data_IF_593737267226
#
_entry.id   IF_593737267226
#
_cell.length_a   1.000
_cell.length_b   1.000
_cell.length_c   1.000
_cell.angle_alpha   90.00
_cell.angle_beta   90.00
_cell.angle_gamma   90.00
#
_symmetry.space_group_name_H-M   'P 1'
#
loop_
_entity.id
_entity.type
_entity.pdbx_description
1 polymer ?
#
# COMPACT_ATOMS: atom_id res chain seq x y z
N UNK A 1 -59.63 12.38 83.41
CA UNK A 1 -58.91 11.57 83.92
C UNK A 1 -60.71 10.38 84.60
N UNK A 2 -60.66 9.55 82.97
CA UNK A 2 -60.06 8.79 82.30
C UNK A 2 -61.31 8.14 81.23
N UNK A 3 -61.68 8.35 80.56
CA UNK A 3 -62.37 7.66 79.52
C UNK A 3 -61.96 5.99 79.62
N UNK A 4 -63.05 4.95 80.13
CA UNK A 4 -63.06 3.34 79.55
C UNK A 4 -63.93 3.51 78.25
N UNK A 5 -63.03 2.74 77.19
CA UNK A 5 -63.21 2.60 75.93
C UNK A 5 -63.91 1.08 75.85
N UNK A 6 -65.24 1.34 74.89
CA UNK A 6 -65.75 -0.21 75.00
C UNK A 6 -65.13 -0.78 73.56
N UNK A 7 -65.34 -2.04 73.66
CA UNK A 7 -64.63 -3.16 72.44
C UNK A 7 -65.41 -2.51 70.90
N UNK A 8 -64.70 -2.91 69.81
CA UNK A 8 -65.56 -2.88 68.46
C UNK A 8 -66.11 -4.15 68.08
N UNK A 9 -66.71 -4.24 67.18
CA UNK A 9 -67.90 -5.75 67.50
C UNK A 9 -66.75 -6.33 66.04
N UNK A 10 -67.11 -7.35 65.70
CA UNK A 10 -66.15 -8.09 64.47
C UNK A 10 -66.57 -7.68 63.12
N UNK A 11 -65.97 -7.72 62.27
CA UNK A 11 -66.41 -7.87 61.07
C UNK A 11 -66.76 -9.23 60.42
N UNK A 12 -68.11 -8.42 59.45
CA UNK A 12 -69.06 -9.65 58.68
C UNK A 12 -68.23 -10.24 57.23
N UNK A 13 -68.41 -11.41 57.06
CA UNK A 13 -67.70 -12.11 56.29
C UNK A 13 -67.63 -11.73 54.77
N UNK A 14 -66.71 -11.60 53.87
CA UNK A 14 -66.68 -11.36 52.36
C UNK A 14 -67.93 -12.10 51.70
N UNK A 15 -68.32 -11.41 50.65
CA UNK A 15 -69.01 -11.21 49.80
C UNK A 15 -68.67 -12.28 48.55
N UNK A 16 -69.17 -13.39 47.67
CA UNK A 16 -68.84 -14.35 46.98
C UNK A 16 -68.92 -13.62 45.65
N UNK A 17 -67.42 -13.71 44.56
CA UNK A 17 -67.05 -13.27 43.56
C UNK A 17 -67.92 -14.09 42.45
N UNK A 18 -68.42 -13.17 41.58
CA UNK A 18 -68.96 -13.71 40.47
C UNK A 18 -68.00 -14.75 39.18
N UNK A 19 -68.89 -15.82 38.47
CA UNK A 19 -68.16 -16.23 37.12
C UNK A 19 -67.22 -15.76 36.48
N UNK A 20 -66.54 -15.99 35.76
CA UNK A 20 -65.41 -15.25 34.91
C UNK A 20 -65.94 -15.38 33.46
N UNK A 21 -66.02 -14.76 32.70
CA UNK A 21 -66.49 -14.78 31.01
C UNK A 21 -65.94 -15.81 29.95
N UNK A 22 -66.55 -16.11 29.04
CA UNK A 22 -66.06 -17.00 28.21
C UNK A 22 -64.78 -16.63 27.70
N UNK A 23 -63.68 -17.28 27.07
CA UNK A 23 -62.11 -16.60 26.06
C UNK A 23 -62.57 -17.04 24.97
N UNK A 24 -62.47 -15.79 24.03
CA UNK A 24 -62.32 -15.49 23.22
C UNK A 24 -61.57 -16.15 22.20
N UNK A 25 -62.34 -16.16 20.81
CA UNK A 25 -61.81 -16.83 20.06
C UNK A 25 -59.97 -16.65 19.46
N UNK A 26 -59.21 -17.69 18.86
CA UNK A 26 -57.85 -17.78 17.82
C UNK A 26 -58.14 -16.92 17.09
N UNK A 27 -56.76 -16.16 17.10
CA UNK A 27 -56.48 -15.88 15.73
C UNK A 27 -56.13 -16.11 14.64
N UNK A 28 -56.50 -16.20 13.10
CA UNK A 28 -56.38 -16.85 12.20
C UNK A 28 -54.68 -16.90 11.71
N UNK A 29 -53.60 -17.73 11.41
CA UNK A 29 -52.45 -17.53 10.78
C UNK A 29 -51.97 -16.76 9.80
N UNK A 30 -50.82 -16.11 9.72
CA UNK A 30 -50.68 -14.75 8.64
C UNK A 30 -50.43 -15.84 6.94
N UNK A 31 -50.45 -15.42 6.42
CA UNK A 31 -49.95 -15.45 4.86
C UNK A 31 -48.68 -15.57 4.64
N UNK A 32 -48.42 -16.72 3.49
CA UNK A 32 -47.11 -17.36 3.32
C UNK A 32 -46.30 -16.75 2.45
N UNK A 33 -44.99 -16.45 2.94
CA UNK A 33 -43.99 -15.12 1.88
C UNK A 33 -43.70 -15.95 0.79
N UNK A 34 -43.30 -14.72 -0.36
CA UNK A 34 -43.17 -14.79 -1.72
C UNK A 34 -41.39 -15.39 -1.96
N UNK A 35 -41.97 -16.29 -2.87
CA UNK A 35 -40.33 -16.76 -2.93
C UNK A 35 -39.82 -15.72 -3.97
N UNK A 36 -38.39 -15.42 -3.65
CA UNK A 36 -37.57 -14.69 -3.96
C UNK A 36 -37.26 -14.92 -5.58
N UNK A 37 -37.01 -13.83 -6.30
CA UNK A 37 -36.76 -13.46 -8.19
C UNK A 37 -35.33 -14.33 -8.41
N UNK A 38 -35.51 -15.07 -9.38
CA UNK A 38 -33.93 -15.86 -9.64
C UNK A 38 -33.21 -14.66 -10.32
N UNK A 39 -31.67 -14.50 -10.02
CA UNK A 39 -31.16 -14.11 -10.43
C UNK A 39 -30.24 -13.58 -11.98
N UNK A 40 -30.40 -12.13 -12.73
CA UNK A 40 -30.08 -12.44 -13.95
C UNK A 40 -29.04 -13.52 -14.88
N UNK A 41 -29.18 -13.51 -15.72
CA UNK A 41 -28.32 -14.57 -16.18
C UNK A 41 -26.79 -13.76 -16.64
N UNK A 42 -25.55 -13.99 -16.51
CA UNK A 42 -24.66 -12.76 -17.02
C UNK A 42 -24.31 -12.70 -18.40
N UNK A 43 -23.73 -11.91 -18.85
CA UNK A 43 -23.60 -11.40 -20.29
C UNK A 43 -23.15 -12.48 -21.32
N UNK A 44 -23.02 -12.88 -22.67
CA UNK A 44 -21.74 -13.68 -23.11
C UNK A 44 -20.91 -12.97 -23.46
N UNK A 45 -19.73 -14.15 -23.32
CA UNK A 45 -18.50 -13.68 -23.52
C UNK A 45 -17.76 -13.28 -24.86
N UNK A 46 -17.00 -12.23 -25.16
CA UNK A 46 -16.84 -11.23 -26.34
C UNK A 46 -16.36 -12.50 -27.14
N UNK A 47 -16.50 -12.27 -28.41
CA UNK A 47 -15.72 -13.18 -29.73
C UNK A 47 -14.58 -13.34 -29.63
N UNK A 48 -13.84 -13.76 -29.71
CA UNK A 48 -12.11 -14.29 -29.89
C UNK A 48 -11.89 -12.84 -31.31
N UNK A 49 -11.03 -12.40 -31.32
CA UNK A 49 -10.19 -11.51 -32.23
C UNK A 49 -9.27 -12.82 -33.26
N UNK A 50 -9.88 -12.09 -34.84
CA UNK A 50 -9.69 -12.53 -35.42
C UNK A 50 -8.08 -12.45 -35.64
N UNK A 51 -7.17 -13.54 -36.06
CA UNK A 51 -5.54 -13.46 -35.50
C UNK A 51 -5.41 -13.51 -37.69
N UNK A 52 -4.62 -12.19 -37.22
CA UNK A 52 -3.47 -11.59 -38.52
C UNK A 52 -2.50 -12.48 -39.34
N UNK A 53 -2.91 -12.28 -40.92
CA UNK A 53 -2.32 -13.34 -41.89
C UNK A 53 -1.02 -12.99 -41.42
N UNK A 54 0.10 -14.34 -41.21
CA UNK A 54 1.29 -14.14 -41.37
C UNK A 54 2.22 -13.50 -42.29
N UNK A 55 3.60 -13.00 -42.02
CA UNK A 55 4.13 -12.07 -42.89
C UNK A 55 4.78 -13.19 -43.74
N UNK A 56 5.19 -12.71 -44.74
CA UNK A 56 6.31 -14.05 -45.98
C UNK A 56 7.84 -13.74 -44.82
N UNK A 57 8.27 -15.19 -44.76
CA UNK A 57 9.49 -15.45 -44.05
C UNK A 57 10.82 -14.96 -44.84
N UNK A 58 11.67 -14.52 -44.07
CA UNK A 58 13.29 -14.13 -44.36
C UNK A 58 14.02 -15.09 -43.90
N UNK A 59 14.68 -15.58 -45.36
CA UNK A 59 15.96 -16.65 -45.30
C UNK A 59 17.04 -16.32 -43.99
N UNK A 60 17.32 -17.52 -43.36
CA UNK A 60 17.59 -17.89 -42.10
C UNK A 60 19.16 -17.14 -42.16
N UNK A 61 19.55 -17.10 -41.05
CA UNK A 61 21.38 -17.12 -40.47
C UNK A 61 21.31 -17.24 -39.60
N UNK A 62 22.32 -18.44 -39.38
CA UNK A 62 22.34 -19.79 -38.33
C UNK A 62 22.86 -18.96 -37.12
N UNK A 63 22.03 -19.17 -35.70
CA UNK A 63 22.46 -18.93 -34.46
C UNK A 63 22.47 -19.73 -33.40
N UNK A 64 23.65 -20.13 -32.83
CA UNK A 64 23.22 -20.36 -31.16
C UNK A 64 22.30 -21.20 -30.34
N UNK A 65 22.82 -22.06 -30.26
CA UNK A 65 22.40 -23.35 -29.03
C UNK A 65 22.03 -22.79 -27.40
N UNK A 66 20.88 -22.18 -27.61
CA UNK A 66 20.47 -21.63 -26.03
C UNK A 66 20.16 -22.65 -25.20
N UNK A 67 21.13 -22.78 -24.38
CA UNK A 67 20.99 -23.42 -22.39
C UNK A 67 19.43 -23.65 -22.58
N UNK A 68 18.87 -24.99 -22.57
CA UNK A 68 17.38 -25.24 -21.64
C UNK A 68 17.29 -24.70 -20.17
N UNK A 69 16.25 -23.78 -20.16
CA UNK A 69 16.06 -23.25 -19.14
C UNK A 69 15.59 -24.04 -18.38
N UNK A 70 15.35 -24.17 -16.62
CA UNK A 70 15.03 -24.94 -16.24
C UNK A 70 13.62 -25.40 -16.81
N UNK A 71 12.43 -26.32 -15.97
CA UNK A 71 11.53 -26.57 -16.01
C UNK A 71 10.56 -25.78 -14.96
N UNK A 72 9.61 -24.85 -15.42
CA UNK A 72 8.68 -24.30 -14.53
C UNK A 72 8.37 -24.86 -12.99
N UNK A 73 8.62 -24.39 -12.03
CA UNK A 73 7.95 -24.70 -11.07
C UNK A 73 6.21 -24.59 -11.02
N UNK A 74 5.60 -26.17 -10.60
CA UNK A 74 4.10 -26.71 -10.11
C UNK A 74 3.67 -25.25 -9.37
N UNK A 75 2.41 -24.49 -10.23
CA UNK A 75 1.60 -24.07 -9.43
C UNK A 75 1.23 -24.23 -8.36
N UNK A 76 1.47 -23.47 -6.60
CA UNK A 76 0.69 -23.47 -5.80
C UNK A 76 -0.65 -23.68 -5.29
N UNK A 77 -1.31 -25.19 -4.93
CA UNK A 77 -2.24 -25.66 -4.88
C UNK A 77 -2.91 -24.44 -4.09
N UNK A 78 -3.97 -23.51 -4.67
CA UNK A 78 -5.16 -22.84 -3.67
C UNK A 78 -5.20 -23.31 -2.52
N UNK A 79 -5.30 -21.83 -1.28
CA UNK A 79 -5.30 -22.58 0.26
C UNK A 79 -6.89 -22.66 0.14
N UNK A 80 -7.28 -23.58 1.07
CA UNK A 80 -8.98 -23.92 1.41
C UNK A 80 -8.89 -22.32 2.29
N UNK A 81 -10.32 -22.10 2.17
CA UNK A 81 -10.80 -21.26 2.44
C UNK A 81 -11.00 -21.20 4.24
N UNK A 82 -10.46 -20.25 4.80
CA UNK A 82 -10.59 -20.70 6.46
C UNK A 82 -12.83 -20.70 6.82
N UNK A 83 -12.90 -20.80 8.28
CA UNK A 83 -14.15 -21.20 8.22
C UNK A 83 -14.66 -20.08 9.05
N UNK A 84 -15.62 -19.61 9.25
CA UNK A 84 -15.94 -17.99 9.49
C UNK A 84 -15.93 -18.25 10.46
N UNK A 85 -15.69 -16.66 11.74
CA UNK A 85 -16.12 -16.65 13.25
C UNK A 85 -17.02 -17.29 13.74
N UNK A 86 -16.77 -17.90 14.80
CA UNK A 86 -18.23 -18.25 15.82
C UNK A 86 -18.92 -16.90 16.21
N UNK A 87 -19.90 -16.44 16.31
CA UNK A 87 -21.05 -15.33 16.90
C UNK A 87 -20.69 -15.38 18.62
N UNK A 88 -20.61 -14.14 18.87
CA UNK A 88 -20.08 -14.29 20.53
C UNK A 88 -21.68 -14.40 21.25
N UNK A 89 -21.84 -14.88 22.30
CA UNK A 89 -22.97 -14.84 23.22
C UNK A 89 -23.81 -13.57 23.22
N UNK A 90 -24.99 -13.41 23.06
CA UNK A 90 -25.60 -11.93 23.71
C UNK A 90 -26.00 -11.57 24.64
N UNK A 91 -25.68 -10.68 25.20
CA UNK A 91 -26.15 -10.31 26.88
C UNK A 91 -27.26 -10.47 27.71
N UNK A 92 -26.85 -10.81 28.22
CA UNK A 92 -28.99 -11.37 29.28
C UNK A 92 -29.25 -9.63 29.21
N UNK A 93 -30.51 -9.91 29.01
CA UNK A 93 -31.43 -8.54 29.80
C UNK A 93 -32.56 -8.85 30.90
N UNK A 94 -32.77 -7.58 31.61
CA UNK A 94 -33.79 -7.89 32.17
C UNK A 94 -35.24 -8.03 32.06
N UNK A 95 -36.10 -9.17 32.96
CA UNK A 95 -37.45 -9.12 33.16
C UNK A 95 -37.99 -8.34 33.87
N UNK A 96 -39.16 -8.02 33.21
CA UNK A 96 -40.53 -7.47 33.67
C UNK A 96 -40.89 -8.14 34.93
N UNK A 97 -41.56 -7.18 35.47
CA UNK A 97 -42.60 -7.53 37.30
C UNK A 97 -43.87 -8.30 36.65
N UNK A 98 -43.63 -9.59 37.52
CA UNK A 98 -44.77 -10.47 37.75
C UNK A 98 -46.50 -10.41 37.75
N UNK A 99 -46.57 -11.72 37.53
CA UNK A 99 -48.23 -11.97 37.55
C UNK A 99 -48.31 -13.42 37.22
N UNK A 100 -47.99 -14.50 38.85
CA UNK A 100 -47.80 -16.19 38.73
C UNK A 100 -49.11 -16.60 38.14
N UNK A 101 -49.00 -17.94 37.48
CA UNK A 101 -49.54 -18.86 37.28
C UNK A 101 -49.21 -19.96 37.01
N UNK A 102 -49.73 -21.27 37.78
CA UNK A 102 -49.23 -22.25 38.13
C UNK A 102 -48.61 -23.22 37.10
N UNK A 103 -47.72 -24.37 38.35
CA UNK A 103 -46.57 -25.44 37.29
C UNK A 103 -47.18 -25.76 36.16
N UNK A 104 -46.35 -26.05 34.71
CA UNK A 104 -47.01 -26.69 33.78
C UNK A 104 -45.93 -28.27 33.92
N UNK A 105 -46.72 -29.45 33.56
CA UNK A 105 -45.96 -30.38 33.75
C UNK A 105 -44.98 -30.69 32.69
N UNK A 106 -44.02 -31.81 33.07
CA UNK A 106 -42.55 -31.83 32.78
C UNK A 106 -43.03 -32.07 31.29
N UNK A 107 -41.78 -31.67 30.01
CA UNK A 107 -42.28 -31.69 28.54
C UNK A 107 -41.72 -33.43 27.93
N UNK A 108 -42.72 -34.13 27.24
CA UNK A 108 -42.12 -35.53 26.86
C UNK A 108 -40.72 -35.24 26.06
N UNK A 109 -40.34 -36.70 25.98
CA UNK A 109 -39.09 -36.59 25.47
C UNK A 109 -38.79 -36.40 24.18
N UNK A 110 -37.85 -35.89 23.56
CA UNK A 110 -37.20 -35.70 22.21
C UNK A 110 -37.65 -36.71 21.58
N UNK A 111 -37.85 -36.48 20.36
CA UNK A 111 -38.37 -37.69 19.11
C UNK A 111 -36.85 -37.70 18.10
N UNK A 112 -36.50 -38.95 18.11
CA UNK A 112 -35.79 -39.25 16.95
C UNK A 112 -35.16 -38.82 15.92
N UNK A 113 -33.76 -38.57 15.53
CA UNK A 113 -33.36 -38.29 14.45
C UNK A 113 -33.72 -38.85 13.62
N UNK A 114 -34.15 -38.02 12.32
CA UNK A 114 -34.88 -38.54 11.08
C UNK A 114 -33.54 -39.19 9.98
N UNK A 115 -33.89 -40.87 8.87
CA UNK A 115 -32.77 -41.04 8.54
C UNK A 115 -31.90 -40.47 8.00
N UNK A 116 -30.68 -40.64 7.69
CA UNK A 116 -29.84 -39.92 6.64
C UNK A 116 -30.10 -40.46 5.19
N UNK A 117 -30.34 -39.63 4.19
CA UNK A 117 -29.88 -39.29 2.66
C UNK A 117 -29.28 -40.55 2.12
N UNK A 118 -29.68 -41.11 0.78
CA UNK A 118 -28.71 -41.78 0.34
C UNK A 118 -27.76 -41.12 -0.20
N UNK A 119 -26.33 -41.38 -0.27
CA UNK A 119 -25.62 -41.01 -0.87
C UNK A 119 -25.62 -40.83 -2.42
N UNK A 120 -25.29 -39.69 -2.68
CA UNK A 120 -25.45 -39.51 -4.62
C UNK A 120 -24.22 -40.74 -5.39
N UNK A 121 -24.19 -40.80 -6.42
CA UNK A 121 -23.13 -41.51 -7.19
C UNK A 121 -22.13 -40.74 -7.37
N UNK A 122 -21.01 -41.96 -7.96
CA UNK A 122 -19.73 -41.32 -7.82
C UNK A 122 -19.85 -41.36 -9.18
N UNK A 123 -19.03 -39.95 -9.73
CA UNK A 123 -18.92 -39.73 -11.23
C UNK A 123 -17.84 -41.04 -12.21
N UNK A 124 -17.81 -41.31 -12.93
CA UNK A 124 -17.33 -42.13 -13.54
C UNK A 124 -15.61 -41.63 -14.57
N UNK A 125 -14.71 -41.76 -13.85
CA UNK A 125 -13.17 -41.58 -14.53
C UNK A 125 -13.19 -41.66 -15.58
N UNK A 126 -12.95 -40.32 -16.80
CA UNK A 126 -12.87 -40.90 -17.66
C UNK A 126 -11.23 -41.24 -18.74
N UNK A 127 -11.61 -42.25 -19.73
CA UNK A 127 -10.22 -42.94 -20.00
C UNK A 127 -9.10 -42.16 -19.96
N UNK A 128 -8.33 -42.83 -19.79
CA UNK A 128 -6.64 -42.29 -20.03
C UNK A 128 -6.10 -42.56 -20.91
N UNK A 129 -5.32 -41.00 -21.65
CA UNK A 129 -4.79 -40.90 -23.20
C UNK A 129 -4.11 -41.73 -23.35
N UNK A 130 -3.80 -42.17 -24.76
CA UNK A 130 -3.17 -43.37 -24.92
C UNK A 130 -1.25 -42.66 -25.22
N UNK A 131 -0.28 -43.03 -24.74
CA UNK A 131 0.95 -42.67 -24.70
C UNK A 131 1.72 -42.77 -25.77
N UNK A 132 2.34 -41.22 -26.13
CA UNK A 132 2.59 -41.32 -27.19
C UNK A 132 4.30 -42.40 -27.68
N UNK A 133 4.71 -42.54 -28.72
CA UNK A 133 5.45 -43.59 -28.92
C UNK A 133 6.90 -42.47 -29.09
N UNK A 134 7.90 -42.86 -28.03
CA UNK A 134 9.23 -42.21 -28.03
C UNK A 134 9.85 -42.60 -29.62
N UNK A 135 9.99 -41.09 -29.91
CA UNK A 135 10.43 -41.20 -30.71
C UNK A 135 12.50 -41.35 -31.16
N UNK A 136 12.67 -42.03 -32.43
CA UNK A 136 14.03 -42.96 -32.10
C UNK A 136 15.26 -41.76 -32.35
N UNK A 137 16.21 -41.67 -31.40
CA UNK A 137 17.46 -41.04 -31.04
C UNK A 137 18.01 -41.22 -32.44
N UNK A 138 18.45 -40.12 -32.97
CA UNK A 138 19.15 -39.60 -33.92
C UNK A 138 20.69 -40.20 -34.32
N UNK A 139 21.18 -40.29 -35.03
CA UNK A 139 22.52 -40.36 -35.59
C UNK A 139 23.76 -39.55 -35.01
N UNK A 140 24.87 -39.63 -33.98
CA UNK A 140 25.93 -38.76 -34.21
C UNK A 140 26.46 -38.28 -35.12
N UNK A 141 26.69 -36.92 -34.93
CA UNK A 141 27.45 -36.07 -35.49
C UNK A 141 28.43 -36.11 -35.96
N UNK A 142 29.36 -36.14 -37.48
CA UNK A 142 31.05 -36.55 -37.24
C UNK A 142 31.48 -34.95 -36.66
N UNK A 143 32.90 -35.45 -36.72
CA UNK A 143 33.90 -35.01 -35.81
C UNK A 143 33.96 -33.44 -36.81
N UNK A 144 34.45 -32.33 -35.62
CA UNK A 144 34.79 -30.89 -36.33
C UNK A 144 36.14 -30.91 -36.87
N UNK A 145 36.19 -30.07 -37.65
CA UNK A 145 37.51 -29.83 -38.24
C UNK A 145 38.34 -28.95 -37.13
N UNK A 146 40.20 -29.64 -37.59
CA UNK A 146 41.16 -28.99 -36.39
C UNK A 146 41.46 -27.52 -36.78
N UNK A 147 41.76 -26.96 -35.44
CA UNK A 147 41.42 -25.38 -35.14
C UNK A 147 42.99 -24.36 -35.77
N UNK A 148 43.00 -24.08 -36.36
CA UNK A 148 43.95 -22.78 -37.16
C UNK A 148 44.63 -22.23 -36.42
N UNK A 149 45.52 -21.71 -35.73
CA UNK A 149 46.48 -20.46 -34.68
C UNK A 149 46.10 -19.70 -35.37
N UNK A 150 45.64 -18.62 -34.87
CA UNK A 150 45.57 -17.17 -34.70
C UNK A 150 46.75 -16.82 -34.24
N UNK A 151 47.44 -16.20 -35.15
CA UNK A 151 48.89 -15.16 -35.01
C UNK A 151 47.90 -13.95 -34.40
N UNK A 152 48.42 -13.43 -33.19
CA UNK A 152 48.45 -12.01 -32.35
C UNK A 152 48.82 -11.71 -33.63
N UNK A 153 47.94 -10.02 -34.05
CA UNK A 153 48.62 -8.77 -35.05
C UNK A 153 49.66 -7.67 -33.80
N UNK A 154 50.54 -6.90 -34.59
CA UNK A 154 50.98 -5.90 -33.76
C UNK A 154 50.45 -4.57 -33.73
N UNK A 155 49.86 -4.34 -32.39
CA UNK A 155 50.38 -2.95 -31.91
C UNK A 155 51.24 -2.04 -32.07
N UNK A 156 51.17 -0.89 -32.86
CA UNK A 156 52.06 -0.02 -32.93
C UNK A 156 52.12 1.30 -31.71
N UNK A 157 53.19 1.44 -31.30
CA UNK A 157 53.14 2.45 -30.09
C UNK A 157 54.20 3.47 -30.84
N UNK A 158 54.51 4.84 -30.56
CA UNK A 158 55.03 5.44 -31.28
C UNK A 158 56.59 5.60 -30.62
N UNK A 159 57.94 5.34 -31.13
CA UNK A 159 59.11 5.40 -30.09
C UNK A 159 58.84 7.32 -30.06
N UNK A 160 59.26 7.54 -28.60
CA UNK A 160 60.31 8.93 -28.32
C UNK A 160 61.40 8.64 -27.57
N UNK A 161 62.85 8.74 -28.39
CA UNK A 161 64.04 9.04 -29.07
C UNK A 161 64.74 8.93 -27.19
N UNK A 162 65.51 8.31 -26.77
CA UNK A 162 66.83 8.65 -26.14
C UNK A 162 67.92 7.74 -26.66
N UNK A 163 69.27 8.02 -27.03
CA UNK A 163 70.01 7.67 -27.66
C UNK A 163 70.70 6.67 -25.97
N UNK A 164 71.16 5.67 -26.41
CA UNK A 164 72.40 4.40 -26.00
C UNK A 164 73.63 4.54 -26.42
N UNK A 165 74.63 4.81 -25.92
CA UNK A 165 75.97 4.60 -26.62
C UNK A 165 76.84 4.26 -25.10
N UNK A 166 77.35 3.54 -25.23
CA UNK A 166 78.50 2.70 -24.36
C UNK A 166 78.02 1.14 -24.13
N UNK A 167 79.13 0.63 -24.32
CA UNK A 167 79.15 -1.11 -23.89
C UNK A 167 79.95 -0.92 -22.46
N UNK A 168 79.75 -2.33 -21.91
CA UNK A 168 80.56 -2.52 -20.94
C UNK A 168 80.41 -2.59 -19.76
N UNK A 169 79.56 -3.75 -19.03
CA UNK A 169 80.46 -4.74 -17.78
C UNK A 169 80.25 -3.71 -16.32
N UNK A 170 79.14 -4.31 -15.17
CA UNK A 170 80.00 -4.86 -14.68
C UNK A 170 78.86 -5.47 -13.69
N UNK A 171 79.00 -6.26 -13.00
CA UNK A 171 78.38 -7.09 -11.52
C UNK A 171 77.76 -6.26 -10.81
N UNK A 172 76.48 -5.78 -10.48
CA UNK A 172 75.94 -5.86 -8.99
C UNK A 172 74.28 -4.98 -9.40
N UNK A 173 73.30 -5.89 -8.46
CA UNK A 173 72.62 -5.54 -8.32
C UNK A 173 71.33 -6.51 -9.79
N UNK A 174 71.05 -7.66 -8.95
CA UNK A 174 69.65 -8.31 -8.76
C UNK A 174 69.04 -7.28 -7.65
N UNK A 175 68.97 -5.97 -7.27
CA UNK A 175 68.09 -5.51 -6.39
C UNK A 175 66.57 -5.79 -6.98
N UNK A 176 66.30 -6.76 -6.60
CA UNK A 176 64.39 -7.59 -7.03
C UNK A 176 63.72 -6.22 -6.95
N UNK A 177 63.24 -6.24 -8.33
CA UNK A 177 62.02 -5.81 -8.39
C UNK A 177 61.11 -5.50 -7.58
N UNK A 178 60.82 -5.51 -6.13
CA UNK A 178 60.13 -5.91 -5.48
C UNK A 178 59.23 -4.16 -4.90
N UNK A 179 59.05 -3.31 -5.52
CA UNK A 179 58.70 -2.10 -5.51
C UNK A 179 57.85 -1.69 -6.26
N UNK A 180 57.53 -2.13 -7.62
CA UNK A 180 56.84 -2.11 -8.23
C UNK A 180 55.52 -2.81 -8.18
N UNK A 181 55.93 -4.05 -8.15
CA UNK A 181 54.86 -4.72 -7.26
C UNK A 181 54.49 -5.19 -5.96
N UNK A 182 54.69 -4.39 -5.33
CA UNK A 182 54.57 -4.38 -3.63
C UNK A 182 53.85 -2.69 -3.80
N UNK A 183 53.36 -1.54 -4.93
CA UNK A 183 52.84 -0.84 -5.01
C UNK A 183 51.64 -1.31 -5.75
N UNK A 184 51.72 -1.84 -6.61
CA UNK A 184 50.13 -2.65 -6.87
C UNK A 184 49.57 -3.33 -6.18
N UNK A 185 50.42 -3.72 -5.01
CA UNK A 185 49.81 -4.53 -3.43
C UNK A 185 48.57 -3.83 -2.41
N UNK A 186 50.12 -2.60 -2.80
CA UNK A 186 49.01 -1.71 -1.64
C UNK A 186 48.06 -0.94 -2.12
N UNK A 187 47.91 -0.80 -3.75
CA UNK A 187 46.88 -0.17 -4.03
C UNK A 187 45.55 -0.85 -4.31
N UNK A 188 46.04 -2.10 -4.28
CA UNK A 188 44.77 -3.46 -4.77
C UNK A 188 44.08 -3.03 -3.17
N UNK A 189 44.75 -3.50 -1.99
CA UNK A 189 44.45 -3.22 -0.73
C UNK A 189 44.09 -1.70 -0.18
N UNK A 190 44.28 -0.64 -0.88
CA UNK A 190 44.14 0.29 -0.66
C UNK A 190 42.40 0.50 -1.27
N UNK A 191 42.78 -0.17 -2.63
CA UNK A 191 40.56 -0.16 -2.82
C UNK A 191 39.78 -1.18 -2.27
N UNK A 192 40.44 -2.02 -1.84
CA UNK A 192 39.73 -3.41 -1.26
C UNK A 192 39.36 -2.68 0.40
N UNK A 193 39.99 -1.65 0.71
CA UNK A 193 39.93 -0.74 2.28
C UNK A 193 38.75 0.05 2.21
N UNK A 194 38.99 0.91 1.09
CA UNK A 194 37.76 2.18 0.75
C UNK A 194 36.43 1.43 -0.04
N UNK A 195 36.41 0.07 -0.73
CA UNK A 195 35.21 -0.53 -0.61
C UNK A 195 34.72 -0.97 0.49
N UNK A 196 35.32 -1.89 1.48
CA UNK A 196 35.01 -1.84 2.74
C UNK A 196 34.52 -1.36 3.65
N UNK A 197 35.09 0.78 3.45
CA UNK A 197 34.12 1.26 4.19
C UNK A 197 33.23 1.99 3.48
N UNK A 198 33.27 2.46 2.11
CA UNK A 198 31.90 2.33 1.29
C UNK A 198 30.75 1.57 1.67
N UNK A 199 31.06 0.40 2.00
CA UNK A 199 30.07 -0.43 2.30
C UNK A 199 29.41 -0.41 3.96
N UNK A 200 30.65 0.66 4.73
CA UNK A 200 29.88 0.47 5.84
C UNK A 200 29.49 2.04 5.82
N UNK A 201 30.22 3.00 5.40
CA UNK A 201 29.50 4.42 5.20
C UNK A 201 29.12 4.47 4.36
N UNK A 202 27.75 4.45 3.33
CA UNK A 202 27.47 4.91 1.88
C UNK A 202 27.65 6.31 2.12
N UNK A 203 27.52 6.97 0.72
CA UNK A 203 28.02 7.98 0.63
C UNK A 203 26.44 8.66 0.01
N UNK A 204 25.85 8.04 -0.19
CA UNK A 204 24.85 8.60 -0.46
C UNK A 204 24.73 8.91 -2.15
N UNK A 205 25.25 8.69 -3.08
CA UNK A 205 25.49 8.31 -4.22
C UNK A 205 25.11 7.83 -5.17
N UNK A 206 24.20 7.80 -6.30
CA UNK A 206 23.83 6.70 -7.33
C UNK A 206 24.92 5.34 -7.24
N UNK A 207 25.71 5.24 -7.20
CA UNK A 207 26.87 4.07 -7.09
C UNK A 207 26.68 3.35 -5.77
N UNK A 208 26.68 4.64 -4.97
CA UNK A 208 26.81 3.96 -3.42
C UNK A 208 25.72 5.01 -2.62
N UNK A 209 24.66 4.32 -2.39
CA UNK A 209 22.90 5.00 -1.95
C UNK A 209 22.76 4.46 -0.49
N UNK A 210 22.78 5.37 0.32
CA UNK A 210 22.26 5.40 1.28
C UNK A 210 20.93 4.28 1.75
N UNK A 211 20.76 3.22 2.97
CA UNK A 211 19.40 3.12 3.21
C UNK A 211 18.34 4.02 3.14
N UNK A 212 18.35 5.12 4.40
CA UNK A 212 17.90 6.12 4.19
C UNK A 212 18.17 7.45 4.73
N UNK A 213 17.72 8.77 4.55
CA UNK A 213 18.43 10.05 4.55
C UNK A 213 19.28 9.86 6.16
N UNK A 214 18.07 9.01 7.51
CA UNK A 214 18.38 8.99 8.42
C UNK A 214 20.14 8.27 8.86
N UNK A 215 19.97 7.28 7.98
CA UNK A 215 21.42 5.96 8.00
C UNK A 215 22.29 7.38 7.14
N UNK A 216 22.29 7.82 6.83
CA UNK A 216 23.23 8.94 6.04
C UNK A 216 23.76 10.01 7.17
N UNK A 217 22.81 10.65 7.47
CA UNK A 217 22.95 11.58 8.95
C UNK A 217 23.84 10.73 9.89
N UNK A 218 23.29 9.67 10.17
CA UNK A 218 24.61 8.92 11.41
C UNK A 218 25.78 8.60 10.94
N UNK A 219 25.62 7.98 9.51
CA UNK A 219 27.41 7.84 9.06
C UNK A 219 28.37 8.96 8.72
N UNK A 220 27.05 10.35 8.59
CA UNK A 220 28.05 11.56 7.57
C UNK A 220 27.52 13.07 8.39
N UNK A 221 27.61 12.98 9.93
CA UNK A 221 26.75 14.42 10.44
C UNK A 221 27.52 15.62 9.88
N UNK A 222 28.41 16.17 9.17
CA UNK A 222 28.94 16.77 8.53
C UNK A 222 28.43 17.02 7.12
N UNK A 223 27.21 16.56 6.98
CA UNK A 223 26.91 16.69 5.14
C UNK A 223 25.83 17.55 5.60
N UNK A 224 25.28 18.84 4.41
CA UNK A 224 24.68 19.40 4.33
C UNK A 224 23.37 19.03 3.78
N UNK A 225 21.94 19.46 4.06
CA UNK A 225 20.65 19.34 3.72
C UNK A 225 21.03 19.66 2.12
N UNK A 226 19.96 18.66 1.35
CA UNK A 226 20.11 18.31 0.21
C UNK A 226 19.62 16.79 -0.51
N UNK A 227 20.18 17.03 -1.89
CA UNK A 227 19.73 15.70 -3.12
C UNK A 227 20.48 14.38 -2.94
N UNK A 228 20.21 13.53 -2.33
CA UNK A 228 20.86 12.36 -1.94
C UNK A 228 20.03 10.77 -2.82
N UNK A 229 21.20 9.63 -3.04
CA UNK A 229 20.19 8.73 -3.29
C UNK A 229 20.08 7.89 -2.39
N UNK A 230 18.91 7.01 -1.61
CA UNK A 230 18.66 6.07 -1.15
C UNK A 230 18.05 5.04 -1.69
N UNK A 231 18.49 3.90 -1.44
CA UNK A 231 17.85 2.07 -1.35
C UNK A 231 17.51 1.54 -0.19
N UNK A 232 16.38 1.88 0.18
CA UNK A 232 15.47 1.37 0.91
C UNK A 232 15.38 0.10 1.28
N UNK A 233 14.88 -0.80 -0.09
CA UNK A 233 14.89 -2.27 -0.12
C UNK A 233 16.26 -2.89 -0.16
N UNK A 234 17.13 -2.24 -0.45
CA UNK A 234 18.59 -2.71 -0.88
C UNK A 234 18.58 -3.94 -1.76
N UNK A 235 19.86 -4.22 -2.02
CA UNK A 235 19.97 -5.22 -3.01
C UNK A 235 20.61 -4.71 -4.00
N UNK A 236 20.03 -4.73 -5.32
CA UNK A 236 20.52 -4.12 -7.02
C UNK A 236 20.67 -2.45 -6.65
N UNK A 237 21.39 -1.60 -6.52
CA UNK A 237 21.53 -0.36 -6.30
C UNK A 237 20.59 0.69 -8.02
N UNK A 238 20.42 -0.75 -8.73
CA UNK A 238 19.95 -0.08 -9.97
C UNK A 238 18.66 0.89 -9.74
N UNK A 239 17.80 0.15 -8.83
CA UNK A 239 16.42 0.31 -8.25
C UNK A 239 16.68 1.51 -7.53
N UNK A 240 17.54 1.79 -6.76
CA UNK A 240 17.58 3.35 -5.81
C UNK A 240 17.09 4.93 -6.46
N UNK A 241 16.37 5.53 -5.79
CA UNK A 241 16.13 7.00 -6.07
C UNK A 241 16.65 8.00 -5.63
N UNK A 242 16.43 9.56 -5.84
CA UNK A 242 17.42 10.27 -5.50
C UNK A 242 16.37 11.37 -4.47
N UNK A 243 16.42 11.60 -3.10
CA UNK A 243 15.87 12.24 -2.32
C UNK A 243 16.40 13.40 -1.60
N UNK A 244 15.43 14.49 -1.41
CA UNK A 244 15.58 15.34 -0.31
C UNK A 244 15.95 15.12 0.85
N UNK A 245 17.10 14.89 1.36
CA UNK A 245 17.14 14.98 3.05
C UNK A 245 17.80 16.17 3.43
N UNK A 246 16.83 15.94 4.69
CA UNK A 246 16.99 16.92 5.87
C UNK A 246 17.57 16.71 6.70
N UNK A 247 18.65 16.61 6.94
CA UNK A 247 19.34 16.82 7.82
C UNK A 247 19.61 17.24 9.10
N UNK A 248 18.91 18.37 9.40
CA UNK A 248 18.58 19.98 10.22
C UNK A 248 17.63 19.14 10.94
N UNK A 249 16.28 18.67 10.24
CA UNK A 249 15.12 18.45 10.80
C UNK A 249 15.12 16.54 10.83
N UNK A 250 16.76 16.43 11.71
CA UNK A 250 17.02 15.01 11.69
C UNK A 250 16.67 13.43 11.27
N UNK A 251 17.13 13.93 9.54
CA UNK A 251 17.52 13.21 8.79
C UNK A 251 16.38 12.38 8.08
N UNK A 252 15.51 13.37 8.06
CA UNK A 252 13.89 13.38 7.07
C UNK A 252 14.28 13.07 6.06
N UNK A 253 13.26 12.01 5.43
CA UNK A 253 13.49 11.30 3.54
C UNK A 253 12.33 11.92 3.29
N UNK A 254 12.27 13.71 2.59
CA UNK A 254 11.40 13.49 2.12
C UNK A 254 11.28 13.82 0.09
N UNK A 255 10.20 13.56 -0.10
CA UNK A 255 9.32 13.23 -1.47
C UNK A 255 8.26 14.26 -1.83
N UNK A 256 8.67 14.84 -2.86
CA UNK A 256 7.25 15.73 -3.52
C UNK A 256 6.36 15.03 -4.34
N UNK A 257 5.72 16.14 -4.87
CA UNK A 257 4.56 15.51 -5.62
C UNK A 257 5.17 15.92 -6.86
N UNK A 258 4.35 15.01 -7.91
CA UNK A 258 5.01 15.48 -9.32
C UNK A 258 4.33 17.32 -10.01
N UNK A 259 5.02 17.61 -10.68
CA UNK A 259 4.74 18.77 -11.15
C UNK A 259 3.22 19.15 -11.58
N UNK A 260 2.06 17.97 -11.93
CA UNK A 260 0.98 18.04 -11.97
C UNK A 260 0.56 17.99 -11.08
N UNK A 261 0.26 17.69 -9.85
CA UNK A 261 0.30 17.46 -8.65
C UNK A 261 0.68 18.65 -7.31
N UNK A 262 1.86 19.28 -7.15
CA UNK A 262 2.09 19.84 -6.97
C UNK A 262 0.71 20.96 -6.32
N UNK A 263 -0.24 20.78 -6.75
CA UNK A 263 -2.07 21.64 -6.88
C UNK A 263 -1.83 22.44 -7.80
N UNK A 264 -3.16 22.84 -7.25
CA UNK A 264 -4.19 23.92 -8.69
C UNK A 264 -4.45 25.62 -7.65
N UNK A 265 -4.12 26.68 -8.84
CA UNK A 265 -4.19 27.87 -8.88
C UNK A 265 -5.58 28.26 -8.33
N UNK A 266 -5.90 29.52 -7.10
CA UNK A 266 -7.03 29.77 -7.07
C UNK A 266 -8.16 30.34 -8.23
N UNK A 267 -9.17 29.28 -8.16
CA UNK A 267 -10.17 29.37 -9.01
C UNK A 267 -11.57 29.26 -9.12
N UNK A 268 -12.72 29.64 -9.11
CA UNK A 268 -13.73 29.10 -9.69
C UNK A 268 -14.30 28.11 -10.44
N UNK A 269 -14.91 27.06 -9.32
CA UNK A 269 -15.27 25.47 -9.99
C UNK A 269 -17.07 25.34 -10.03
N UNK A 270 -17.37 26.31 -10.95
CA UNK A 270 -18.50 25.97 -11.02
C UNK A 270 -19.60 24.73 -11.72
N UNK A 271 -18.63 24.50 -12.15
CA UNK A 271 -19.29 22.85 -12.71
C UNK A 271 -18.78 21.51 -12.14
N UNK A 272 -18.22 22.17 -10.83
CA UNK A 272 -18.21 20.85 -9.88
C UNK A 272 -18.68 20.54 -8.62
N UNK A 273 -18.86 19.70 -7.89
CA UNK A 273 -19.90 18.85 -7.65
C UNK A 273 -19.17 19.13 -5.63
N UNK A 274 -19.48 20.09 -4.65
CA UNK A 274 -18.96 20.33 -3.57
C UNK A 274 -19.70 18.86 -2.57
N UNK A 275 -18.45 18.47 -1.74
CA UNK A 275 -18.46 16.99 -1.22
C UNK A 275 -17.79 15.69 -1.92
N UNK A 276 -17.38 15.86 -3.10
CA UNK A 276 -17.06 15.34 -4.21
C UNK A 276 -15.34 15.08 -4.12
N UNK A 277 -14.40 14.02 -4.47
CA UNK A 277 -13.03 14.18 -4.30
C UNK A 277 -12.53 15.18 -5.41
N UNK A 278 -10.95 15.60 -5.46
CA UNK A 278 -10.45 16.45 -6.33
C UNK A 278 -10.58 15.27 -7.73
N UNK A 279 -10.38 13.94 -7.45
CA UNK A 279 -9.69 13.14 -8.48
C UNK A 279 -10.84 13.27 -9.66
N UNK A 280 -12.21 13.07 -9.25
CA UNK A 280 -13.56 12.91 -9.87
C UNK A 280 -13.77 14.62 -10.52
N UNK A 281 -13.34 15.38 -10.25
CA UNK A 281 -13.61 16.50 -10.91
C UNK A 281 -13.16 16.62 -12.81
N UNK A 282 -13.56 17.73 -13.28
CA UNK A 282 -13.55 17.32 -14.90
C UNK A 282 -11.58 17.94 -15.05
N UNK A 283 -11.05 18.32 -13.92
CA UNK A 283 -9.57 18.79 -14.24
C UNK A 283 -8.85 18.11 -12.80
N UNK A 284 -9.53 16.93 -12.66
CA UNK A 284 -9.07 16.48 -11.16
C UNK A 284 -8.38 15.65 -11.50
N UNK A 285 -7.26 14.81 -10.53
CA UNK A 285 -6.32 13.58 -10.49
C UNK A 285 -6.20 13.27 -9.40
N UNK A 286 -5.40 12.05 -9.37
CA UNK A 286 -5.39 11.39 -8.22
C UNK A 286 -3.76 11.69 -8.18
N UNK A 287 -3.27 12.78 -6.91
CA UNK A 287 -2.15 13.15 -6.60
C UNK A 287 -1.29 12.04 -6.44
N UNK A 288 0.10 12.13 -7.32
CA UNK A 288 1.38 11.80 -7.62
C UNK A 288 2.42 12.17 -7.16
N UNK A 289 3.96 10.99 -6.87
CA UNK A 289 4.48 11.61 -5.78
C UNK A 289 6.02 10.86 -6.92
N UNK A 290 7.01 11.97 -7.13
CA UNK A 290 8.22 11.21 -7.28
C UNK A 290 9.73 11.58 -7.10
N UNK A 291 10.43 11.06 -7.21
CA UNK A 291 11.90 11.26 -6.89
C UNK A 291 12.14 12.68 -7.28
N UNK A 292 13.45 13.23 -6.77
CA UNK A 292 13.63 14.29 -6.85
C UNK A 292 14.38 14.76 -8.45
N UNK A 293 14.41 13.87 -9.29
CA UNK A 293 15.01 13.94 -10.87
C UNK A 293 13.33 13.71 -11.51
N UNK A 294 12.14 13.46 -10.99
CA UNK A 294 11.01 13.66 -11.59
C UNK A 294 10.24 12.17 -11.99
N UNK A 295 11.33 10.93 -11.66
CA UNK A 295 10.86 9.41 -11.82
C UNK A 295 9.93 9.16 -10.83
N UNK A 296 9.13 8.31 -11.72
CA UNK A 296 8.02 7.20 -10.70
C UNK A 296 8.52 6.58 -9.79
N UNK A 297 8.94 6.58 -8.05
CA UNK A 297 9.15 5.81 -7.08
C UNK A 297 8.58 4.10 -7.38
N UNK A 298 9.12 3.28 -7.29
CA UNK A 298 9.13 1.94 -7.34
C UNK A 298 8.00 1.79 -5.90
N UNK A 299 6.71 1.18 -6.09
CA UNK A 299 6.29 0.61 -5.03
C UNK A 299 6.84 -0.25 -3.87
N UNK A 300 7.72 -1.53 -3.68
CA UNK A 300 8.28 -1.87 -3.30
C UNK A 300 9.25 -1.11 -2.66
N UNK A 301 9.86 0.17 -3.07
CA UNK A 301 10.87 1.01 -2.46
C UNK A 301 10.11 2.23 -1.66
N UNK A 302 8.68 2.35 -1.68
CA UNK A 302 7.88 2.53 -0.87
C UNK A 302 7.19 2.18 0.22
N UNK A 303 7.32 0.78 -0.19
CA UNK A 303 6.89 -0.18 1.18
C UNK A 303 8.05 -0.11 1.69
N UNK A 304 9.52 -0.39 1.32
CA UNK A 304 10.56 -0.75 2.51
C UNK A 304 10.85 0.85 3.03
N UNK A 305 10.67 2.17 2.67
CA UNK A 305 10.60 3.79 3.40
C UNK A 305 9.51 3.28 4.36
N UNK A 306 8.67 3.06 4.19
CA UNK A 306 7.13 2.74 5.41
C UNK A 306 8.09 1.91 6.52
N UNK A 307 8.19 1.12 6.20
CA UNK A 307 8.71 -0.12 7.23
C UNK A 307 9.80 0.58 7.95
N UNK A 308 10.56 1.16 7.55
CA UNK A 308 11.70 2.03 7.82
C UNK A 308 11.44 3.23 8.43
N UNK A 309 10.16 3.24 8.93
CA UNK A 309 9.93 5.10 9.14
C UNK A 309 9.02 4.94 10.33
N UNK A 310 9.62 5.48 11.27
CA UNK A 310 8.71 5.88 12.80
C UNK A 310 7.25 6.79 12.94
N UNK A 311 7.54 7.67 11.74
CA UNK A 311 6.80 9.04 12.13
C UNK A 311 6.62 9.43 10.56
N UNK A 312 5.94 10.18 9.68
CA UNK A 312 5.78 11.00 8.33
C UNK A 312 5.08 12.05 9.03
N UNK A 313 5.30 13.29 7.93
CA UNK A 313 4.86 14.46 8.01
C UNK A 313 4.62 15.52 6.67
N UNK A 314 3.19 16.03 6.09
CA UNK A 314 3.11 16.23 5.34
C UNK A 314 2.28 17.36 5.26
N UNK A 315 2.68 18.35 4.87
CA UNK A 315 1.67 19.59 4.84
C UNK A 315 0.82 19.80 3.81
N UNK A 316 -0.42 20.32 3.85
CA UNK A 316 -1.29 20.57 2.85
C UNK A 316 -1.68 22.54 2.93
N UNK A 317 -1.77 22.92 1.73
CA UNK A 317 -2.00 24.43 2.04
C UNK A 317 -2.99 24.81 1.21
N UNK A 318 -4.60 25.55 1.61
CA UNK A 318 -5.37 25.82 0.80
C UNK A 318 -5.40 27.31 0.68
N UNK A 319 -5.31 27.52 -0.64
CA UNK A 319 -6.16 29.28 -0.23
C UNK A 319 -7.32 29.02 -1.08
N UNK A 320 -8.34 30.13 -0.28
CA UNK A 320 -9.67 30.50 -0.08
C UNK A 320 -9.77 31.76 -1.27
N UNK A 321 -10.86 32.04 -0.96
CA UNK A 321 -12.08 33.32 -1.51
C UNK A 321 -13.05 32.64 -0.89
N UNK A 322 -13.79 33.52 0.37
CA UNK A 322 -15.13 33.81 0.58
C UNK A 322 -15.44 31.77 0.99
N UNK A 323 -14.34 31.01 1.53
CA UNK A 323 -14.24 29.74 1.51
C UNK A 323 -13.74 29.38 2.74
N UNK A 324 -14.60 28.03 3.61
CA UNK A 324 -13.81 27.79 4.81
C UNK A 324 -13.01 26.38 4.34
N UNK A 325 -11.50 26.40 5.33
CA UNK A 325 -10.83 25.04 5.26
C UNK A 325 -10.54 24.17 5.66
N UNK A 326 -11.09 24.68 7.26
CA UNK A 326 -10.53 23.97 8.33
C UNK A 326 -12.28 24.29 9.57
N UNK A 327 -11.71 25.24 10.37
CA UNK A 327 -12.98 25.64 11.32
C UNK A 327 -13.38 26.47 10.60
N UNK A 328 -15.19 26.46 10.26
CA UNK A 328 -15.99 27.68 10.06
C UNK A 328 -16.02 28.49 11.77
N UNK A 329 -15.39 29.64 11.70
CA UNK A 329 -16.01 30.71 12.75
C UNK A 329 -17.23 30.82 13.00
N UNK A 330 -18.02 31.03 11.82
CA UNK A 330 -19.48 31.76 12.18
C UNK A 330 -20.31 30.30 12.83
N UNK A 331 -19.95 28.99 12.23
CA UNK A 331 -20.93 28.39 12.42
C UNK A 331 -20.23 27.01 14.18
N UNK A 332 -19.47 27.31 14.49
CA UNK A 332 -18.61 27.00 15.27
C UNK A 332 -17.97 25.73 15.17
N UNK A 333 -17.80 24.66 13.78
CA UNK A 333 -18.06 23.63 13.33
C UNK A 333 -16.92 22.87 12.26
N UNK A 334 -16.43 22.05 12.02
CA UNK A 334 -15.88 21.37 10.86
C UNK A 334 -16.19 20.61 10.13
N UNK A 335 -17.96 20.55 9.76
CA UNK A 335 -18.57 19.79 8.85
C UNK A 335 -18.01 20.14 7.58
N UNK A 336 -17.59 21.56 7.61
CA UNK A 336 -16.83 22.24 6.22
C UNK A 336 -15.52 21.59 5.92
N UNK A 337 -14.96 21.06 7.07
CA UNK A 337 -13.28 20.76 6.83
C UNK A 337 -12.98 19.78 5.98
N UNK A 338 -11.85 20.03 5.03
CA UNK A 338 -11.41 19.20 4.23
C UNK A 338 -11.06 18.16 4.62
N UNK A 339 -11.20 16.69 3.86
CA UNK A 339 -11.19 15.68 4.21
C UNK A 339 -10.15 14.89 3.37
N UNK A 340 -9.48 14.52 3.46
CA UNK A 340 -8.22 13.67 3.20
C UNK A 340 -8.35 12.26 2.67
N UNK A 341 -7.29 11.70 1.23
CA UNK A 341 -7.85 10.30 1.14
C UNK A 341 -6.09 9.87 1.15
N UNK A 342 -5.65 8.96 2.64
CA UNK A 342 -4.22 8.43 2.50
C UNK A 342 -4.27 7.06 1.45
N UNK A 343 -2.69 7.02 1.20
CA UNK A 343 -1.98 5.90 0.48
C UNK A 343 -3.07 4.52 0.92
N UNK A 344 -3.59 4.22 1.68
CA UNK A 344 -4.27 3.12 2.25
C UNK A 344 -5.42 3.07 1.67
N UNK A 345 -5.93 4.00 1.13
CA UNK A 345 -7.67 3.99 0.70
C UNK A 345 -8.35 4.45 2.32
N UNK A 346 -7.59 4.88 3.28
CA UNK A 346 -8.80 5.48 4.17
C UNK A 346 -8.75 6.98 4.33
N UNK A 347 -9.92 7.56 4.40
CA UNK A 347 -10.33 8.73 4.63
C UNK A 347 -10.24 9.52 6.08
N UNK A 348 -9.50 10.66 5.86
CA UNK A 348 -8.51 11.31 7.39
C UNK A 348 -9.36 12.77 7.29
N UNK A 349 -10.07 12.68 8.00
CA UNK A 349 -10.73 13.98 8.91
C UNK A 349 -10.39 14.53 9.92
N UNK A 350 -11.29 16.00 10.63
CA UNK A 350 -10.86 16.62 11.83
C UNK A 350 -11.41 15.35 12.48
N UNK A 351 -12.72 14.64 12.18
CA UNK A 351 -13.26 13.49 12.99
C UNK A 351 -12.70 12.64 13.93
N UNK A 352 -11.90 11.90 12.58
CA UNK A 352 -11.38 10.70 12.73
C UNK A 352 -9.75 10.24 13.05
N UNK A 353 -8.91 11.94 12.86
CA UNK A 353 -7.71 11.99 12.69
C UNK A 353 -7.04 12.87 13.83
N UNK A 354 -6.24 12.66 15.14
CA UNK A 354 -6.10 13.90 15.50
C UNK A 354 -4.53 13.88 15.52
N UNK A 355 -3.91 13.37 14.31
CA UNK A 355 -2.85 14.05 13.57
C UNK A 355 -2.78 15.07 12.47
N UNK A 356 -3.74 15.54 12.39
CA UNK A 356 -4.01 16.52 11.45
C UNK A 356 -3.93 18.08 11.99
N UNK A 357 -3.66 18.69 11.62
CA UNK A 357 -3.51 20.37 12.70
C UNK A 357 -3.77 21.52 11.84
N UNK A 358 -4.38 22.28 11.55
CA UNK A 358 -3.94 24.19 11.35
C UNK A 358 -2.99 24.18 12.12
N UNK A 359 -1.82 24.71 11.07
CA UNK A 359 -0.96 25.51 11.42
C UNK A 359 -1.12 27.25 11.77
N UNK A 360 -1.63 27.38 10.64
CA UNK A 360 -2.56 28.65 10.31
C UNK A 360 -3.62 28.45 10.00
N UNK A 361 -5.14 29.10 10.39
CA UNK A 361 -6.36 28.70 9.43
C UNK A 361 -6.70 30.71 9.15
N UNK A 362 -6.29 30.98 8.02
CA UNK A 362 -6.53 31.66 7.39
C UNK A 362 -8.05 32.09 6.55
N UNK A 363 -9.18 31.01 6.64
CA UNK A 363 -9.87 30.77 5.77
C UNK A 363 -11.46 30.87 6.91
N UNK A 364 -11.01 30.77 8.22
CA UNK A 364 -11.76 30.49 9.21
C UNK A 364 -13.44 31.51 9.19
N UNK A 365 -13.00 32.75 8.89
CA UNK A 365 -14.31 33.39 8.52
C UNK A 365 -15.04 33.63 7.35
N UNK A 366 -14.71 32.58 6.31
CA UNK A 366 -15.48 32.83 4.97
C UNK A 366 -15.27 34.49 4.27
N UNK A 367 -14.14 35.29 4.43
CA UNK A 367 -14.55 36.32 4.03
C UNK A 367 -13.05 37.04 3.27
N UNK A 368 -13.01 37.06 2.63
CA UNK A 368 -11.73 37.74 1.20
C UNK A 368 -10.74 36.67 0.84
N UNK A 369 -9.63 37.36 0.79
CA UNK A 369 -8.66 35.95 0.50
C UNK A 369 -8.19 35.50 1.72
N UNK A 370 -7.89 34.37 1.87
CA UNK A 370 -6.92 33.80 2.88
C UNK A 370 -6.34 32.79 2.79
N UNK A 371 -5.12 31.77 3.52
CA UNK A 371 -4.82 30.79 3.24
C UNK A 371 -4.91 30.28 4.61
N UNK A 372 -5.27 28.59 4.34
CA UNK A 372 -4.69 27.98 5.35
C UNK A 372 -3.77 27.08 5.08
N UNK A 373 -3.12 26.28 6.27
CA UNK A 373 -1.84 25.46 6.09
C UNK A 373 -1.86 24.58 7.28
N UNK A 374 -2.64 23.27 6.44
CA UNK A 374 -2.45 21.92 7.38
C UNK A 374 -1.46 21.40 7.76
N UNK A 375 -0.94 20.63 8.96
CA UNK A 375 0.40 19.60 8.93
C UNK A 375 -0.74 18.49 9.35
N UNK A 376 -0.65 17.22 8.80
CA UNK A 376 -0.48 15.99 8.76
C UNK A 376 0.84 15.34 9.58
N UNK A 377 1.22 15.13 10.85
CA UNK A 377 1.78 14.86 11.56
C UNK A 377 1.94 13.35 11.84
N UNK A 378 1.94 12.67 11.60
CA UNK A 378 0.77 10.76 11.67
C UNK A 378 2.34 9.33 11.84
N UNK A 379 2.12 8.74 13.13
CA UNK A 379 2.98 7.36 13.34
C UNK A 379 2.20 6.37 12.40
N UNK A 380 1.02 6.89 11.57
CA UNK A 380 0.82 5.54 10.72
C UNK A 380 1.01 5.92 9.81
N UNK A 381 2.41 5.43 9.58
CA UNK A 381 2.82 5.52 7.64
C UNK A 381 1.74 5.24 6.68
N UNK A 382 1.03 4.30 6.80
CA UNK A 382 0.35 3.57 5.94
C UNK A 382 -0.58 4.89 5.59
N UNK A 383 -0.82 5.62 6.23
CA UNK A 383 -1.94 6.59 5.78
C UNK A 383 -1.47 7.57 4.70
N UNK A 384 0.19 7.99 4.58
CA UNK A 384 0.96 8.92 3.88
C UNK A 384 1.47 8.19 2.37
N UNK A 385 2.10 8.76 1.39
CA UNK A 385 1.28 10.57 1.41
C UNK A 385 -0.61 10.46 0.99
N UNK A 386 -0.88 11.45 1.08
CA UNK A 386 -2.33 11.98 0.49
C UNK A 386 -2.37 11.62 -1.17
N UNK A 387 -3.48 11.18 -1.53
CA UNK A 387 -3.79 10.72 -2.37
C UNK A 387 -4.91 11.64 -3.06
N UNK A 388 -5.49 11.66 -2.27
CA UNK A 388 -6.72 12.26 -2.72
C UNK A 388 -6.79 13.95 -1.68
N UNK A 389 -7.89 14.79 -2.53
CA UNK A 389 -8.83 15.90 -1.34
C UNK A 389 -10.16 15.95 -1.73
N UNK A 390 -10.85 15.68 -0.59
CA UNK A 390 -12.28 16.10 -1.23
C UNK A 390 -12.33 17.67 -0.19
N UNK A 391 -13.11 18.56 -1.19
CA UNK A 391 -13.44 19.76 -1.30
C UNK A 391 -15.01 20.28 -0.54
N UNK A 392 -15.73 20.53 0.24
CA UNK A 392 -16.91 20.50 0.83
C UNK A 392 -17.49 22.00 0.73
N UNK A 393 -16.97 23.11 1.25
CA UNK A 393 -17.14 24.26 1.16
C UNK A 393 -17.00 25.41 -0.43
N UNK A 394 -17.61 25.08 -1.76
CA UNK A 394 -17.64 25.20 -2.35
C UNK A 394 -19.10 25.77 -3.45
N UNK A 395 -19.53 26.53 -4.49
CA UNK A 395 -20.30 26.30 -5.15
C UNK A 395 -20.62 27.37 -5.81
N UNK A 396 -20.54 28.73 -4.23
CA UNK A 396 -21.33 29.98 -4.60
C UNK A 396 -20.64 30.39 -5.85
N UNK A 397 -21.44 31.44 -6.18
CA UNK A 397 -20.81 32.18 -7.33
C UNK A 397 -19.48 33.21 -6.83
N UNK A 398 -19.15 33.53 -6.01
CA UNK A 398 -17.80 34.47 -5.49
C UNK A 398 -16.70 33.36 -5.04
N UNK A 399 -17.20 32.44 -4.51
CA UNK A 399 -16.29 31.41 -3.96
C UNK A 399 -15.26 30.69 -4.71
N UNK A 400 -13.76 30.83 -4.26
CA UNK A 400 -12.73 30.31 -5.45
C UNK A 400 -12.10 29.72 -4.48
N UNK A 401 -11.17 28.67 -4.93
CA UNK A 401 -10.25 27.67 -4.08
C UNK A 401 -9.63 27.42 -4.89
N UNK A 402 -7.64 27.24 -4.15
CA UNK A 402 -6.78 26.67 -4.59
C UNK A 402 -5.84 25.63 -3.50
N UNK A 403 -4.96 24.80 -3.77
CA UNK A 403 -4.28 24.40 -3.23
C UNK A 403 -2.93 23.82 -3.54
N UNK A 404 -1.74 23.71 -2.67
CA UNK A 404 -0.66 23.42 -2.82
C UNK A 404 -0.30 22.40 -1.85
N UNK A 405 0.05 21.12 -2.17
CA UNK A 405 0.27 19.79 -1.98
C UNK A 405 1.94 19.83 -1.63
N UNK A 406 2.60 19.48 0.02
CA UNK A 406 3.59 19.66 0.25
C UNK A 406 4.49 18.22 0.08
N UNK A 407 6.01 18.12 0.45
CA UNK A 407 6.35 17.25 0.39
C UNK A 407 5.91 16.34 1.51
N UNK A 408 5.96 14.89 1.47
CA UNK A 408 5.64 14.25 2.60
C UNK A 408 7.24 13.52 2.95
N UNK A 409 7.47 13.82 4.19
CA UNK A 409 9.07 13.63 4.80
C UNK A 409 8.62 12.44 5.98
N UNK A 410 9.79 11.34 5.57
CA UNK A 410 9.53 10.25 6.40
C UNK A 410 10.62 10.31 7.34
N UNK A 411 10.51 10.42 8.98
CA UNK A 411 11.44 10.15 9.57
C UNK A 411 11.66 8.92 10.71
N UNK A 412 13.03 8.02 10.26
CA UNK A 412 13.89 6.59 10.56
C UNK A 412 13.70 6.89 11.88
#
# INVERSE_FOLDING_TARGET
>A
MTLVQGEAGAEGPPGKTGPVGPQGPAGKPGPEGLRGIPGPVGPPGLPGLKGDPGSKGEKGHPGLIGLIGPPGEQGEKGDRGLPGPQGSPGSKGDSGIRGASGPIGPPGPPGLPGSQGPKGAKGSSGPAGQKGDTGLVGPPGPPGPPGEVIQPLPIQSPKKTKRSSGMQSDAAGTIMDYGEGMEDIFGSLNNLKQDIERMKYPMGTQNNPARTCKDLQLCHPEFPDGEYWIDPNQGCSGDSFKVYCNFTAGGETCIYPDKKSNGVRISSWPKEVPGSWFSEFKRGKILSYVDSEGNSINMVQMTFLRLLTASARQNFTYSCHQSVAWHDANSDSYDKALRFLGANDEEMSYDNNPYIKALSDGCATRKGYGKTVMEINTPKIDQVPIIDVMLTDFGDPNQKFGFEVGPVCFLG
#
